data_IF_731938290821
#
_entry.id   IF_731938290821
#
_cell.length_a   1.000
_cell.length_b   1.000
_cell.length_c   1.000
_cell.angle_alpha   90.00
_cell.angle_beta   90.00
_cell.angle_gamma   90.00
#
_symmetry.space_group_name_H-M   'P 1'
#
loop_
_entity.id
_entity.type
_entity.pdbx_description
1 polymer ?
#
# COMPACT_ATOMS: atom_id res chain seq x y z
N UNK A 1 -18.36 51.99 25.37
CA UNK A 1 -18.54 51.04 24.84
C UNK A 1 -18.22 49.85 25.63
N UNK A 2 -18.76 48.66 25.10
CA UNK A 2 -19.03 47.34 25.26
C UNK A 2 -18.27 46.41 24.36
N UNK A 3 -17.09 45.70 24.78
CA UNK A 3 -16.58 45.01 24.36
C UNK A 3 -17.52 43.52 24.44
N UNK A 4 -18.18 42.75 23.55
CA UNK A 4 -18.56 41.47 23.62
C UNK A 4 -17.83 40.78 22.82
N UNK A 5 -17.01 39.86 23.93
CA UNK A 5 -16.29 38.41 23.45
C UNK A 5 -16.95 37.39 22.18
N UNK A 6 -16.57 37.63 21.06
CA UNK A 6 -17.20 36.42 20.08
C UNK A 6 -17.09 34.69 20.76
N UNK A 7 -17.21 34.24 21.41
CA UNK A 7 -17.60 33.12 21.67
C UNK A 7 -17.70 32.14 20.62
N UNK A 8 -16.38 31.88 19.65
CA UNK A 8 -16.19 30.92 18.70
C UNK A 8 -16.63 29.68 18.83
N UNK A 9 -17.55 28.96 18.33
CA UNK A 9 -18.11 27.67 18.74
C UNK A 9 -17.03 27.13 18.18
N UNK A 10 -16.29 26.33 18.66
CA UNK A 10 -15.49 25.06 18.53
C UNK A 10 -16.08 23.94 17.72
N UNK A 11 -16.15 23.47 17.09
CA UNK A 11 -16.60 22.77 15.81
C UNK A 11 -16.35 21.17 16.23
N UNK A 12 -16.64 21.00 17.58
CA UNK A 12 -15.72 19.10 17.71
C UNK A 12 -15.81 18.60 16.69
N UNK A 13 -15.61 18.21 15.69
CA UNK A 13 -15.50 17.02 14.98
C UNK A 13 -15.51 16.19 15.50
N UNK A 14 -17.06 15.02 15.91
CA UNK A 14 -16.88 13.81 16.10
C UNK A 14 -15.98 13.10 15.08
N UNK A 15 -14.58 13.04 15.55
CA UNK A 15 -13.94 11.83 14.88
C UNK A 15 -14.29 10.10 16.15
N UNK A 16 -15.12 9.48 14.83
CA UNK A 16 -15.14 8.45 15.88
C UNK A 16 -13.87 7.12 15.94
N UNK A 17 -13.99 6.75 17.42
CA UNK A 17 -13.36 5.89 17.83
C UNK A 17 -12.96 4.67 16.14
N UNK A 18 -11.46 4.53 16.40
CA UNK A 18 -11.50 3.18 15.25
C UNK A 18 -12.28 1.60 15.70
N UNK A 19 -12.65 1.09 14.42
CA UNK A 19 -12.98 -0.13 15.18
C UNK A 19 -11.98 -1.13 15.56
N UNK A 20 -12.47 -1.62 16.24
CA UNK A 20 -11.76 -3.09 16.19
C UNK A 20 -11.65 -4.02 15.48
N UNK A 21 -10.43 -4.15 14.90
CA UNK A 21 -9.83 -5.01 13.40
C UNK A 21 -8.77 -6.58 14.33
N UNK A 22 -9.06 -7.52 13.66
CA UNK A 22 -8.66 -9.03 14.55
C UNK A 22 -7.24 -8.82 12.71
N UNK A 23 -6.38 -8.52 13.58
CA UNK A 23 -5.20 -8.22 12.36
C UNK A 23 -4.06 -7.75 13.23
N UNK A 24 -2.65 -8.51 13.36
CA UNK A 24 -1.43 -7.85 14.27
C UNK A 24 -1.05 -6.37 13.65
N UNK A 25 -1.38 -5.56 12.42
CA UNK A 25 -1.02 -4.38 12.30
C UNK A 25 -1.80 -3.77 11.12
N UNK A 26 -2.20 -2.77 11.27
CA UNK A 26 -3.17 -2.11 9.90
C UNK A 26 -3.12 -0.59 9.82
N UNK A 27 -2.86 -0.02 8.59
CA UNK A 27 -2.65 1.53 8.40
C UNK A 27 -4.03 2.15 7.46
N UNK A 28 -4.62 3.17 7.71
CA UNK A 28 -5.34 3.60 6.93
C UNK A 28 -5.12 5.52 6.70
N UNK A 29 -4.49 5.31 5.75
CA UNK A 29 -3.98 6.80 4.81
C UNK A 29 -4.96 7.35 3.86
N UNK A 30 -5.23 8.51 4.29
CA UNK A 30 -5.73 9.49 2.73
C UNK A 30 -4.90 9.58 2.08
N UNK A 31 -4.93 9.37 0.69
CA UNK A 31 -4.35 9.44 -0.34
C UNK A 31 -3.81 10.85 -0.70
N UNK A 32 -4.78 11.96 -1.06
CA UNK A 32 -4.32 13.33 -1.30
C UNK A 32 -3.26 13.91 -0.15
N UNK A 33 -3.77 13.63 1.08
CA UNK A 33 -3.25 14.60 2.42
C UNK A 33 -1.94 13.98 2.85
N UNK A 34 -1.89 12.15 2.73
CA UNK A 34 -0.97 11.42 3.40
C UNK A 34 -1.07 11.16 4.65
N UNK A 35 -2.45 11.88 5.84
CA UNK A 35 -2.93 12.14 6.39
C UNK A 35 -3.09 10.31 7.13
N UNK A 36 -2.41 9.80 8.38
CA UNK A 36 -2.97 8.80 8.83
C UNK A 36 -4.36 8.79 9.91
N UNK A 37 -5.30 8.20 9.31
CA UNK A 37 -6.49 8.24 9.64
C UNK A 37 -6.65 7.10 10.97
N UNK A 38 -5.94 6.21 10.75
CA UNK A 38 -6.09 4.77 11.94
C UNK A 38 -4.79 3.77 11.44
N UNK A 39 -4.02 3.85 12.49
CA UNK A 39 -3.40 2.88 12.97
C UNK A 39 -2.98 2.09 13.90
N UNK A 40 -2.55 0.62 13.82
CA UNK A 40 -1.92 -0.33 14.60
C UNK A 40 -1.12 -0.64 14.59
N UNK A 41 0.34 -1.03 15.42
CA UNK A 41 1.75 -1.50 15.07
C UNK A 41 2.14 -1.13 13.49
N UNK A 42 1.77 0.12 12.86
CA UNK A 42 2.23 0.15 11.11
C UNK A 42 3.76 -0.14 11.09
N UNK A 43 4.72 -0.21 11.86
CA UNK A 43 6.16 -0.31 12.21
C UNK A 43 6.54 -1.78 11.93
N UNK A 44 5.51 -2.68 11.82
CA UNK A 44 5.82 -4.19 12.62
C UNK A 44 6.04 -4.88 10.92
N UNK A 45 7.21 -5.32 11.74
CA UNK A 45 7.99 -6.11 10.71
C UNK A 45 7.28 -7.23 10.02
N UNK A 46 6.23 -7.81 9.28
CA UNK A 46 5.75 -9.03 8.98
C UNK A 46 6.36 -9.11 7.31
N UNK A 47 6.19 -10.59 6.80
CA UNK A 47 6.32 -11.01 5.52
C UNK A 47 5.21 -10.83 5.13
N UNK A 48 5.81 -9.75 3.39
CA UNK A 48 4.72 -9.30 2.66
C UNK A 48 3.70 -10.01 1.94
N UNK A 49 3.81 -11.24 1.62
CA UNK A 49 3.85 -12.80 1.04
C UNK A 49 3.19 -11.89 -0.51
N UNK A 50 2.55 -11.98 -1.14
CA UNK A 50 2.38 -11.50 -2.45
C UNK A 50 1.94 -9.63 -2.77
N UNK A 51 2.00 -9.17 -1.16
CA UNK A 51 2.16 -7.65 -1.50
C UNK A 51 3.72 -7.30 -1.81
N UNK A 52 4.86 -8.06 -2.38
CA UNK A 52 5.96 -8.00 -2.58
C UNK A 52 5.61 -7.72 -4.25
N UNK A 53 4.80 -7.88 -4.59
CA UNK A 53 4.65 -7.64 -6.33
C UNK A 53 4.03 -6.33 -6.52
N UNK A 54 3.81 -5.45 -5.35
CA UNK A 54 3.47 -4.07 -5.91
C UNK A 54 4.66 -3.28 -6.06
N UNK A 55 5.70 -3.78 -5.28
CA UNK A 55 7.04 -3.22 -5.78
C UNK A 55 7.72 -3.35 -7.46
N UNK A 56 7.27 -4.41 -7.58
CA UNK A 56 7.79 -5.57 -8.51
C UNK A 56 7.08 -4.46 -9.76
N UNK A 57 5.49 -4.10 -10.19
CA UNK A 57 4.25 -3.36 -10.47
C UNK A 57 5.18 -1.95 -10.14
N UNK A 58 5.89 -1.11 -9.23
CA UNK A 58 6.27 0.16 -9.16
C UNK A 58 7.20 0.19 -10.45
N UNK A 59 8.40 -0.17 -9.95
CA UNK A 59 9.63 -0.86 -10.84
C UNK A 59 8.81 -0.94 -12.38
N UNK A 60 8.47 -1.87 -12.61
CA UNK A 60 7.51 -1.96 -14.21
C UNK A 60 7.22 -0.49 -14.58
N UNK A 61 6.16 0.33 -13.79
CA UNK A 61 5.71 1.29 -14.05
C UNK A 61 7.22 2.36 -14.28
N UNK A 62 7.82 2.24 -13.38
CA UNK A 62 8.73 3.40 -13.63
C UNK A 62 9.83 3.04 -15.08
N UNK A 63 10.11 1.44 -15.35
CA UNK A 63 10.46 1.37 -16.75
C UNK A 63 10.25 1.90 -17.50
N UNK A 64 8.58 1.84 -18.10
CA UNK A 64 7.93 2.31 -18.91
C UNK A 64 7.75 3.55 -19.00
N UNK A 65 7.71 4.37 -17.66
CA UNK A 65 7.45 6.00 -17.80
C UNK A 65 9.15 6.69 -18.34
N UNK A 66 10.31 5.78 -17.88
CA UNK A 66 11.38 6.40 -18.54
C UNK A 66 11.86 5.82 -19.82
N UNK A 67 10.85 4.94 -20.60
CA UNK A 67 10.84 4.96 -22.09
C UNK A 67 12.11 3.78 -22.16
N UNK A 68 12.21 3.31 -21.33
CA UNK A 68 13.49 1.88 -21.38
C UNK A 68 12.28 0.53 -21.65
N UNK A 69 11.25 0.72 -21.85
CA UNK A 69 10.13 -0.78 -22.20
C UNK A 69 9.15 0.08 -22.49
N UNK A 70 8.62 -0.71 -23.83
CA UNK A 70 6.98 -0.54 -24.25
C UNK A 70 6.31 -1.59 -23.96
N UNK A 71 4.85 -0.67 -23.64
CA UNK A 71 3.45 -1.93 -23.97
C UNK A 71 3.25 -3.00 -24.56
N UNK A 72 3.84 -2.81 -26.09
CA UNK A 72 3.99 -3.69 -26.85
C UNK A 72 5.34 -4.26 -27.41
N UNK A 73 6.21 -4.33 -26.33
CA UNK A 73 7.36 -5.18 -26.71
C UNK A 73 7.25 -6.45 -26.52
N UNK A 74 7.49 -7.10 -27.48
CA UNK A 74 7.56 -8.98 -27.39
C UNK A 74 8.78 -9.55 -26.98
N UNK A 75 8.00 -10.02 -25.34
CA UNK A 75 9.34 -10.54 -24.58
C UNK A 75 9.07 -11.74 -24.70
N UNK A 76 10.61 -12.41 -25.20
CA UNK A 76 10.44 -13.94 -24.91
C UNK A 76 10.19 -14.78 -23.83
N UNK A 77 9.44 -15.80 -23.10
CA UNK A 77 8.86 -16.28 -22.16
C UNK A 77 9.79 -17.09 -21.76
N UNK A 78 10.81 -17.16 -21.29
CA UNK A 78 11.93 -18.14 -21.34
C UNK A 78 11.61 -19.27 -20.38
N UNK A 79 12.53 -19.98 -19.99
CA UNK A 79 12.27 -21.23 -18.92
C UNK A 79 11.95 -20.89 -17.32
N UNK A 80 13.05 -19.87 -17.63
CA UNK A 80 12.87 -19.40 -15.85
C UNK A 80 11.34 -18.59 -15.35
N UNK A 81 10.53 -18.00 -16.39
CA UNK A 81 9.46 -17.42 -16.94
C UNK A 81 7.87 -18.86 -17.00
N UNK A 82 8.78 -19.30 -17.66
CA UNK A 82 7.66 -20.73 -17.58
C UNK A 82 7.43 -21.40 -16.27
N UNK A 83 8.37 -22.09 -15.73
CA UNK A 83 8.07 -22.71 -14.18
C UNK A 83 9.16 -22.24 -13.30
N UNK A 84 8.57 -22.30 -11.82
CA UNK A 84 9.68 -21.47 -10.97
C UNK A 84 8.56 -22.51 -9.79
N UNK A 85 9.37 -22.53 -8.63
CA UNK A 85 9.30 -23.93 -7.34
C UNK A 85 8.65 -25.06 -7.27
N UNK A 86 8.96 -25.75 -6.45
CA UNK A 86 9.31 -27.29 -5.68
C UNK A 86 8.70 -26.06 -4.31
N UNK A 87 9.09 -25.66 -3.34
CA UNK A 87 8.93 -25.65 -2.11
C UNK A 87 8.93 -23.75 -2.00
N UNK A 88 10.01 -22.90 -1.81
CA UNK A 88 10.13 -21.51 -2.62
C UNK A 88 11.20 -20.81 -3.31
N UNK A 89 11.57 -20.91 -4.31
CA UNK A 89 12.42 -20.26 -5.65
C UNK A 89 11.94 -19.91 -6.71
N UNK A 90 11.69 -18.57 -6.61
CA UNK A 90 11.59 -17.77 -7.37
C UNK A 90 10.48 -16.13 -7.26
N UNK A 91 9.83 -15.31 -6.71
CA UNK A 91 8.54 -16.37 -6.30
C UNK A 91 7.50 -16.89 -7.16
N UNK A 92 7.14 -17.93 -6.88
CA UNK A 92 6.88 -18.98 -7.73
C UNK A 92 6.21 -20.54 -7.43
N UNK A 93 5.25 -21.22 -8.28
CA UNK A 93 4.01 -22.23 -8.18
C UNK A 93 3.66 -22.47 -6.80
N UNK A 94 2.74 -21.73 -6.79
CA UNK A 94 1.65 -21.80 -5.86
C UNK A 94 0.26 -22.40 -6.67
N UNK A 95 -0.07 -23.80 -6.53
CA UNK A 95 -1.84 -24.58 -6.69
C UNK A 95 -1.42 -25.18 -4.79
N UNK A 96 -2.86 -24.94 -4.61
CA UNK A 96 -2.85 -26.03 -3.28
C UNK A 96 -3.18 -26.93 -3.28
#
# INVERSE_FOLDING_TARGET
MLWLPLAGSANTALVPSPPTLNADSYLLVDFDTGAVLVEHNPDLQLPPASLTKLMTAYILAQELELGRLGLNDVVPVSRNAWSQNPVFEGSSLMWI
#
